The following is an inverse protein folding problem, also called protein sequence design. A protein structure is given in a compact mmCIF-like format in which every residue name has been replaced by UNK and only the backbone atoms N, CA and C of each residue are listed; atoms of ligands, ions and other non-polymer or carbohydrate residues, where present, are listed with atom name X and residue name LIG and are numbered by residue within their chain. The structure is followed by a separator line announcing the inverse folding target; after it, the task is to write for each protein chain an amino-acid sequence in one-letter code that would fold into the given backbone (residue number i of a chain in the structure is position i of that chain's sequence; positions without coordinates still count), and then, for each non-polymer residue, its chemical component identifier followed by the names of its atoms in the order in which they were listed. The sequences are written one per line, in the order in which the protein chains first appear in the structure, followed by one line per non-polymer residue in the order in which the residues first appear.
data_IF_052393377262
#
_entry.id   IF_052393377262
#
_cell.length_a   1.000
_cell.length_b   1.000
_cell.length_c   1.000
_cell.angle_alpha   90.00
_cell.angle_beta   90.00
_cell.angle_gamma   90.00
#
_symmetry.space_group_name_H-M   'P 1'
#
loop_
_entity.id
_entity.type
_entity.pdbx_description
1 polymer ?
#
# COMPACT_ATOMS: atom_id res chain seq x y z
N UNK A 1 -43.12 -33.83 -3.45
CA UNK A 1 -43.64 -34.17 -4.78
C UNK A 1 -42.07 -34.42 -5.40
N UNK A 2 -41.54 -36.04 -5.89
CA UNK A 2 -40.82 -36.67 -5.58
C UNK A 2 -40.22 -36.80 -7.36
N UNK A 3 -39.51 -35.66 -7.80
CA UNK A 3 -38.85 -35.79 -9.24
C UNK A 3 -37.86 -37.39 -9.94
N UNK A 4 -38.67 -37.96 -10.26
CA UNK A 4 -37.85 -39.37 -10.70
C UNK A 4 -37.00 -39.19 -12.00
N UNK A 5 -36.07 -38.54 -12.68
CA UNK A 5 -35.15 -38.79 -13.80
C UNK A 5 -35.01 -40.40 -13.92
N UNK A 6 -35.82 -40.87 -14.72
CA UNK A 6 -35.66 -41.98 -15.59
C UNK A 6 -35.19 -41.74 -16.98
N UNK A 7 -33.71 -41.81 -17.42
CA UNK A 7 -33.76 -41.63 -18.76
C UNK A 7 -33.98 -43.50 -19.38
N UNK A 8 -35.09 -43.41 -20.12
CA UNK A 8 -35.04 -44.70 -21.45
C UNK A 8 -34.12 -43.63 -22.48
N UNK A 9 -33.16 -45.32 -22.33
CA UNK A 9 -32.61 -45.12 -23.52
C UNK A 9 -32.97 -45.95 -24.56
N UNK A 10 -33.78 -45.36 -25.73
CA UNK A 10 -34.15 -45.89 -26.84
C UNK A 10 -32.84 -46.42 -27.89
N UNK A 11 -33.00 -47.53 -27.66
CA UNK A 11 -32.10 -48.67 -29.02
C UNK A 11 -32.30 -48.54 -30.15
N UNK A 12 -31.68 -47.26 -30.47
CA UNK A 12 -31.70 -47.13 -32.21
C UNK A 12 -30.54 -48.48 -32.58
N UNK A 13 -30.69 -49.44 -33.25
CA UNK A 13 -29.79 -50.10 -34.06
C UNK A 13 -28.82 -49.18 -35.19
N UNK A 14 -28.03 -48.56 -35.07
CA UNK A 14 -27.19 -48.14 -36.36
C UNK A 14 -26.43 -49.16 -36.80
N UNK A 15 -26.54 -49.33 -37.88
CA UNK A 15 -25.74 -49.68 -38.88
C UNK A 15 -24.06 -49.60 -38.92
N UNK A 16 -23.30 -50.63 -38.86
CA UNK A 16 -22.06 -50.08 -38.69
C UNK A 16 -21.70 -49.73 -40.22
N UNK A 17 -21.71 -48.25 -40.80
CA UNK A 17 -21.15 -47.97 -41.84
C UNK A 17 -19.80 -47.94 -41.26
N UNK A 18 -18.62 -48.92 -41.66
CA UNK A 18 -17.03 -48.10 -41.24
C UNK A 18 -16.65 -47.38 -42.38
N UNK A 19 -16.61 -46.24 -41.78
CA UNK A 19 -15.94 -45.27 -42.20
C UNK A 19 -14.64 -45.17 -41.70
N UNK A 20 -13.62 -46.01 -41.91
CA UNK A 20 -12.10 -45.45 -41.70
C UNK A 20 -11.74 -43.79 -42.20
N UNK A 21 -12.29 -43.02 -40.78
CA UNK A 21 -11.88 -41.84 -40.57
C UNK A 21 -10.22 -42.21 -40.18
N UNK A 22 -9.44 -42.21 -41.13
CA UNK A 22 -8.24 -41.44 -40.71
C UNK A 22 -7.94 -40.75 -40.14
N UNK A 23 -8.11 -40.43 -38.68
CA UNK A 23 -7.56 -39.18 -38.28
C UNK A 23 -6.40 -39.17 -38.35
N UNK A 24 -5.65 -37.77 -39.23
CA UNK A 24 -4.38 -37.38 -39.09
C UNK A 24 -4.57 -37.08 -38.08
N UNK A 25 -3.91 -37.67 -37.04
CA UNK A 25 -3.27 -36.94 -35.81
C UNK A 25 -2.33 -35.89 -36.46
N UNK A 26 -2.61 -34.74 -35.97
CA UNK A 26 -1.24 -33.64 -35.97
C UNK A 26 -1.22 -33.33 -35.09
N UNK A 27 0.21 -34.25 -34.56
CA UNK A 27 0.87 -34.36 -33.72
C UNK A 27 1.32 -32.69 -33.40
N UNK A 28 0.25 -31.26 -33.35
CA UNK A 28 0.60 -30.06 -32.32
C UNK A 28 2.22 -30.79 -31.83
N UNK A 29 3.15 -30.14 -32.23
CA UNK A 29 4.14 -30.08 -31.30
C UNK A 29 4.08 -29.02 -30.50
N UNK A 30 4.03 -29.35 -29.12
CA UNK A 30 3.72 -28.17 -27.91
C UNK A 30 5.09 -27.24 -28.26
N UNK A 31 5.24 -26.46 -28.24
CA UNK A 31 6.19 -25.54 -28.49
C UNK A 31 6.99 -25.86 -26.73
N UNK A 32 8.28 -26.57 -26.69
CA UNK A 32 9.52 -26.15 -25.31
C UNK A 32 8.94 -25.43 -25.27
N UNK A 33 8.41 -25.19 -23.64
CA UNK A 33 7.82 -24.47 -22.70
C UNK A 33 9.30 -23.99 -21.92
N UNK A 34 10.33 -22.94 -22.70
CA UNK A 34 11.79 -22.82 -21.10
C UNK A 34 10.95 -21.78 -20.80
N UNK A 35 11.24 -22.21 -19.20
CA UNK A 35 10.69 -21.62 -18.31
C UNK A 35 12.16 -20.82 -17.67
N UNK A 36 11.89 -19.45 -17.45
CA UNK A 36 13.10 -18.27 -17.35
C UNK A 36 12.41 -17.76 -15.86
N UNK A 37 13.48 -18.30 -14.95
CA UNK A 37 13.18 -17.59 -13.92
C UNK A 37 14.08 -16.66 -13.75
N UNK A 38 15.15 -16.15 -14.50
CA UNK A 38 15.72 -14.61 -14.48
C UNK A 38 15.27 -13.58 -14.19
N UNK A 39 16.55 -12.45 -13.29
CA UNK A 39 16.19 -11.39 -12.57
C UNK A 39 15.37 -10.83 -13.51
N UNK A 40 15.14 -10.40 -14.95
CA UNK A 40 14.66 -9.80 -16.21
C UNK A 40 13.28 -10.40 -16.21
N UNK A 41 12.74 -11.66 -15.81
CA UNK A 41 11.42 -12.89 -15.84
C UNK A 41 10.82 -12.19 -14.40
N UNK A 42 11.66 -11.94 -13.79
CA UNK A 42 10.81 -11.19 -12.47
C UNK A 42 10.33 -9.78 -12.49
N UNK A 43 11.09 -9.04 -12.93
CA UNK A 43 10.68 -7.69 -13.28
C UNK A 43 9.51 -7.76 -14.03
N UNK A 44 9.71 -8.33 -15.13
CA UNK A 44 8.68 -7.96 -16.09
C UNK A 44 7.76 -8.63 -15.40
N UNK A 45 7.40 -9.06 -14.56
CA UNK A 45 6.13 -9.99 -14.02
C UNK A 45 5.89 -8.96 -12.94
N UNK A 46 6.78 -8.14 -12.48
CA UNK A 46 6.70 -7.36 -11.54
C UNK A 46 5.75 -6.43 -11.84
N UNK A 47 6.81 -5.77 -13.29
CA UNK A 47 5.81 -4.99 -14.17
C UNK A 47 4.55 -5.18 -14.23
N UNK A 48 4.02 -6.32 -15.25
CA UNK A 48 3.16 -6.64 -14.90
C UNK A 48 1.80 -6.53 -14.43
N UNK A 49 2.09 -7.44 -13.05
CA UNK A 49 1.49 -6.85 -11.92
C UNK A 49 1.10 -5.92 -11.36
N UNK A 50 1.74 -5.19 -11.42
CA UNK A 50 2.19 -3.58 -10.70
C UNK A 50 1.14 -2.71 -11.61
N UNK A 51 0.73 -2.64 -13.39
CA UNK A 51 0.01 -2.09 -14.07
C UNK A 51 -0.92 -3.02 -14.24
N UNK A 52 -1.19 -4.11 -14.16
CA UNK A 52 -2.48 -4.62 -14.19
C UNK A 52 -3.34 -4.24 -13.01
N UNK A 53 -2.48 -3.93 -11.67
CA UNK A 53 -3.25 -3.77 -10.12
C UNK A 53 -3.43 -2.41 -10.39
N UNK A 54 -2.56 -1.63 -10.62
CA UNK A 54 -2.71 0.07 -10.99
C UNK A 54 -4.03 0.54 -11.63
N UNK A 55 -4.05 0.33 -13.12
CA UNK A 55 -5.56 0.56 -13.82
C UNK A 55 -6.48 -0.49 -13.52
N UNK A 56 -6.41 -1.25 -12.31
CA UNK A 56 -7.85 -1.98 -12.50
C UNK A 56 -8.35 -1.34 -10.84
N UNK A 57 -7.13 -0.66 -10.44
CA UNK A 57 -7.85 0.74 -9.25
C UNK A 57 -8.65 1.98 -10.10
N UNK A 58 -7.41 2.29 -11.05
CA UNK A 58 -7.78 3.87 -11.85
C UNK A 58 -9.16 3.61 -12.58
N UNK A 59 -9.90 2.36 -13.27
CA UNK A 59 -10.55 2.08 -13.83
C UNK A 59 -11.50 1.87 -12.81
N UNK A 60 -11.94 1.59 -11.43
CA UNK A 60 -13.11 1.17 -10.76
C UNK A 60 -13.33 2.25 -10.15
N UNK A 61 -15.21 2.45 -10.18
CA UNK A 61 -16.09 3.11 -10.12
C UNK A 61 -15.65 4.10 -8.48
N UNK A 62 -15.34 2.96 -7.47
CA UNK A 62 -15.04 3.43 -6.28
C UNK A 62 -14.08 4.66 -6.12
N UNK A 63 -12.80 4.23 -7.14
CA UNK A 63 -12.11 5.37 -6.63
C UNK A 63 -12.09 6.83 -7.64
N UNK A 64 -12.93 6.55 -8.47
CA UNK A 64 -13.56 7.98 -9.30
C UNK A 64 -14.88 8.74 -8.27
N UNK A 65 -15.21 7.79 -7.89
CA UNK A 65 -16.13 8.78 -7.14
C UNK A 65 -15.27 9.11 -5.64
N UNK A 66 -14.27 8.08 -4.90
CA UNK A 66 -13.53 9.43 -3.99
C UNK A 66 -12.86 10.09 -4.67
N UNK A 67 -12.16 10.37 -5.77
CA UNK A 67 -11.16 10.86 -6.04
C UNK A 67 -12.09 12.66 -7.01
N UNK A 68 -13.19 12.42 -7.14
CA UNK A 68 -14.07 13.28 -7.57
C UNK A 68 -14.47 13.68 -5.96
N UNK A 69 -14.83 13.49 -5.07
CA UNK A 69 -15.32 13.59 -3.46
C UNK A 69 -14.42 14.51 -2.40
N UNK A 70 -12.69 13.66 -3.27
CA UNK A 70 -11.41 14.13 -2.39
C UNK A 70 -11.21 15.67 -3.23
N UNK A 71 -11.51 15.91 -4.19
CA UNK A 71 -11.49 17.38 -5.52
C UNK A 71 -12.43 18.35 -4.90
N UNK A 72 -13.19 17.74 -4.68
CA UNK A 72 -14.32 18.74 -4.14
C UNK A 72 -14.08 19.48 -2.96
N UNK A 73 -13.21 18.67 -1.69
CA UNK A 73 -13.37 19.19 -0.45
C UNK A 73 -12.21 20.13 -0.39
N UNK A 74 -11.33 19.33 -1.21
CA UNK A 74 -9.76 20.26 -1.27
C UNK A 74 -10.37 22.01 -1.74
N UNK A 75 -10.79 22.00 -3.07
CA UNK A 75 -11.54 22.89 -3.52
C UNK A 75 -11.99 24.04 -2.44
N UNK A 76 -13.14 23.36 -1.80
CA UNK A 76 -13.96 23.92 -0.60
C UNK A 76 -12.96 24.56 0.22
N UNK A 77 -11.70 23.87 1.04
CA UNK A 77 -10.81 24.20 1.98
C UNK A 77 -9.59 25.05 1.19
N UNK A 78 -9.60 24.98 -0.03
CA UNK A 78 -8.62 26.12 -0.88
C UNK A 78 -9.48 27.68 -1.21
N UNK A 79 -10.91 28.04 -0.94
CA UNK A 79 -11.67 28.82 -1.00
C UNK A 79 -12.11 29.47 0.45
N UNK A 80 -11.74 28.99 1.34
CA UNK A 80 -11.63 29.17 3.12
C UNK A 80 -10.32 29.16 3.97
N UNK A 81 -9.94 28.63 3.51
CA UNK A 81 -8.64 28.35 4.26
C UNK A 81 -7.34 29.16 4.22
N UNK A 82 -7.31 30.62 3.48
CA UNK A 82 -6.88 31.65 3.45
C UNK A 82 -7.61 32.55 3.53
N UNK A 83 -8.50 32.82 4.24
CA UNK A 83 -9.12 33.79 4.78
C UNK A 83 -9.29 33.95 6.27
N UNK A 84 -8.80 34.96 6.86
CA UNK A 84 -8.56 35.41 8.13
C UNK A 84 -9.22 36.36 8.64
N UNK A 85 -10.06 36.57 9.79
CA UNK A 85 -10.58 37.51 10.15
C UNK A 85 -11.53 38.41 9.02
N UNK A 86 -11.67 37.82 7.73
CA UNK A 86 -12.49 38.83 6.80
C UNK A 86 -11.51 39.30 6.02
N UNK A 87 -10.41 39.13 5.91
CA UNK A 87 -8.96 39.37 5.15
C UNK A 87 -8.84 38.34 4.49
N UNK A 88 -8.35 38.47 2.93
CA UNK A 88 -7.72 37.75 2.19
C UNK A 88 -6.18 37.72 2.71
N UNK A 89 -5.55 36.10 2.61
CA UNK A 89 -4.43 36.20 3.35
C UNK A 89 -3.74 35.86 1.89
N UNK A 90 -2.15 36.12 1.18
CA UNK A 90 -1.49 35.54 -0.01
C UNK A 90 -1.44 33.88 0.32
N UNK A 91 -1.63 32.73 -0.88
CA UNK A 91 -1.37 31.51 -0.37
C UNK A 91 0.20 31.24 -0.47
N UNK A 92 0.58 31.46 0.11
CA UNK A 92 2.30 31.45 0.27
C UNK A 92 2.23 29.86 0.24
N UNK A 93 3.48 29.28 -0.67
CA UNK A 93 3.78 27.71 -0.93
C UNK A 93 3.56 26.45 0.21
N UNK A 94 4.43 26.81 1.53
CA UNK A 94 3.77 26.25 2.72
C UNK A 94 3.05 26.33 3.33
N UNK A 95 1.94 27.00 3.40
CA UNK A 95 0.81 26.95 3.87
C UNK A 95 -0.46 26.27 3.11
N UNK A 96 0.05 26.36 1.65
CA UNK A 96 -0.83 25.61 1.21
C UNK A 96 0.06 24.14 0.88
N UNK A 97 0.70 24.32 1.25
CA UNK A 97 1.12 22.53 1.69
C UNK A 97 0.87 21.75 2.46
N UNK A 98 0.47 22.90 3.53
CA UNK A 98 -0.19 21.91 5.09
C UNK A 98 -1.63 22.05 4.84
N UNK A 99 -2.09 22.89 3.90
CA UNK A 99 -3.16 22.87 3.76
C UNK A 99 -3.56 21.33 3.18
N UNK A 100 -2.87 21.12 1.97
CA UNK A 100 -3.05 20.35 0.94
C UNK A 100 -2.64 18.48 1.64
N UNK A 101 -1.99 18.97 2.56
CA UNK A 101 -1.70 17.61 3.91
C UNK A 101 -2.73 17.36 4.33
N UNK A 102 -3.32 17.86 5.00
CA UNK A 102 -4.59 17.94 5.96
C UNK A 102 -5.76 17.62 4.77
N UNK A 103 -6.27 18.16 3.90
CA UNK A 103 -7.45 17.76 3.05
C UNK A 103 -7.18 16.14 2.74
N UNK A 104 -5.72 16.21 2.18
CA UNK A 104 -5.39 14.24 1.50
C UNK A 104 -5.25 13.84 2.54
N UNK A 105 -5.80 14.03 3.56
CA UNK A 105 -4.70 12.30 4.95
C UNK A 105 -5.80 11.49 5.00
N UNK A 106 -7.34 12.32 4.83
CA UNK A 106 -8.41 10.99 5.13
C UNK A 106 -8.56 10.13 3.95
N UNK A 107 -8.26 10.89 2.76
CA UNK A 107 -8.81 10.54 1.39
C UNK A 107 -7.30 9.27 1.09
N UNK A 108 -6.06 9.64 1.30
CA UNK A 108 -5.37 8.64 1.46
C UNK A 108 -5.24 7.24 2.62
N UNK A 109 -5.76 7.40 3.84
CA UNK A 109 -5.93 6.42 4.47
C UNK A 109 -7.62 5.51 3.98
N UNK A 110 -8.05 6.26 3.21
CA UNK A 110 -9.73 5.62 3.04
C UNK A 110 -9.00 4.55 1.51
N UNK A 111 -8.03 4.98 1.07
CA UNK A 111 -8.02 4.36 -0.41
C UNK A 111 -6.77 3.11 0.27
N UNK A 112 -6.05 3.76 0.87
CA UNK A 112 -5.20 2.56 1.75
C UNK A 112 -6.02 1.26 2.39
N UNK A 113 -7.10 1.64 2.85
CA UNK A 113 -7.58 0.94 3.68
C UNK A 113 -8.43 -0.23 2.73
N UNK A 114 -8.94 0.83 2.05
CA UNK A 114 -10.35 -0.30 0.89
C UNK A 114 -9.32 -0.89 0.01
N UNK A 115 -8.50 0.08 -1.17
CA UNK A 115 -7.88 -1.14 -2.03
C UNK A 115 -7.07 -2.29 -1.40
N UNK A 116 -6.11 -1.93 -0.64
CA UNK A 116 -5.80 -2.90 -0.04
C UNK A 116 -6.64 -4.32 -0.10
N UNK A 117 -7.64 -4.12 0.62
CA UNK A 117 -8.39 -5.59 0.67
C UNK A 117 -9.07 -5.71 -0.74
N UNK A 118 -9.29 -4.83 -1.37
CA UNK A 118 -9.56 -5.06 -2.58
C UNK A 118 -8.54 -6.16 -3.47
N UNK A 119 -7.52 -5.38 -3.62
CA UNK A 119 -6.35 -5.91 -4.50
C UNK A 119 -5.73 -7.19 -3.50
N UNK A 120 -5.69 -7.71 -2.65
CA UNK A 120 -5.65 -8.72 -2.30
C UNK A 120 -6.71 -10.06 -2.04
N UNK A 121 -8.12 -9.30 -2.20
CA UNK A 121 -9.20 -10.46 -2.36
C UNK A 121 -9.81 -10.48 -3.69
N UNK A 122 -9.74 -9.82 -4.51
CA UNK A 122 -10.02 -9.63 -5.90
C UNK A 122 -10.05 -10.80 -6.56
N UNK A 123 -8.95 -11.58 -6.42
CA UNK A 123 -8.69 -13.20 -7.49
C UNK A 123 -9.82 -13.85 -6.64
N UNK A 124 -10.12 -13.85 -5.40
CA UNK A 124 -11.05 -14.84 -4.77
C UNK A 124 -12.30 -14.40 -4.70
N UNK A 125 -12.65 -13.12 -4.84
CA UNK A 125 -14.15 -12.40 -4.92
C UNK A 125 -14.35 -13.14 -6.57
N UNK A 126 -13.01 -12.56 -7.67
CA UNK A 126 -13.69 -13.34 -9.20
C UNK A 126 -13.65 -14.73 -9.27
N UNK A 127 -12.70 -16.09 -8.47
CA UNK A 127 -13.13 -17.05 -8.13
C UNK A 127 -11.90 -17.36 -9.53
N UNK A 128 -11.25 -17.12 -9.24
CA UNK A 128 -9.66 -17.18 -10.33
C UNK A 128 -8.59 -17.31 -10.13
N UNK A 129 -8.76 -17.30 -8.70
CA UNK A 129 -7.24 -17.28 -7.45
C UNK A 129 -6.44 -18.50 -7.90
N UNK A 130 -7.18 -19.64 -8.11
CA UNK A 130 -6.72 -21.06 -8.59
C UNK A 130 -5.96 -20.94 -10.04
N UNK A 131 -6.51 -20.12 -10.75
CA UNK A 131 -5.42 -20.23 -11.99
C UNK A 131 -3.83 -19.17 -11.69
N UNK A 132 -4.34 -18.31 -11.21
CA UNK A 132 -3.25 -17.26 -11.28
C UNK A 132 -2.79 -17.72 -9.36
N UNK A 133 -2.81 -18.68 -8.80
CA UNK A 133 -1.89 -19.36 -7.99
C UNK A 133 -1.19 -20.76 -8.78
N UNK A 134 -1.93 -21.06 -9.54
CA UNK A 134 -1.00 -21.97 -10.44
C UNK A 134 0.11 -21.40 -11.39
N UNK A 135 -0.07 -20.28 -11.46
CA UNK A 135 1.09 -19.83 -12.23
C UNK A 135 2.57 -19.68 -11.46
N UNK A 136 3.76 -19.83 -11.94
CA UNK A 136 5.00 -19.99 -11.53
C UNK A 136 5.59 -18.37 -11.41
N UNK A 137 5.01 -17.76 -10.41
CA UNK A 137 5.25 -16.39 -9.97
C UNK A 137 6.09 -16.26 -8.13
N UNK A 138 6.71 -15.24 -8.10
CA UNK A 138 6.68 -15.39 -6.51
C UNK A 138 6.07 -14.52 -6.01
N UNK A 139 5.33 -15.18 -4.48
CA UNK A 139 4.51 -14.21 -3.45
C UNK A 139 4.96 -12.71 -3.44
N UNK A 140 6.02 -12.38 -3.02
CA UNK A 140 6.66 -11.11 -3.08
C UNK A 140 6.80 -10.24 -3.78
N UNK A 141 6.99 -10.64 -5.01
CA UNK A 141 6.45 -10.11 -6.34
C UNK A 141 4.91 -9.53 -6.89
N UNK A 142 4.36 -10.66 -6.47
CA UNK A 142 2.72 -10.30 -6.64
C UNK A 142 2.37 -9.31 -5.25
N UNK A 143 3.03 -9.66 -4.35
CA UNK A 143 2.02 -8.65 -3.03
C UNK A 143 3.24 -7.07 -2.73
N UNK A 144 4.11 -7.40 -3.36
CA UNK A 144 4.82 -5.70 -3.88
C UNK A 144 4.99 -4.94 -4.86
N UNK A 145 4.65 -5.53 -6.00
CA UNK A 145 3.22 -4.92 -6.89
C UNK A 145 2.41 -4.35 -6.19
N UNK A 146 1.30 -5.19 -5.89
CA UNK A 146 0.26 -4.82 -5.37
C UNK A 146 0.74 -3.27 -4.31
N UNK A 147 1.02 -3.36 -3.24
CA UNK A 147 1.80 -2.30 -2.51
C UNK A 147 1.88 -1.34 -2.94
N UNK A 148 3.01 -1.24 -4.25
CA UNK A 148 4.07 -0.25 -5.08
C UNK A 148 2.67 0.15 -5.90
N UNK A 149 1.53 -0.49 -6.38
CA UNK A 149 0.05 0.10 -6.82
C UNK A 149 -0.65 0.99 -6.02
N UNK A 150 -0.55 0.81 -4.78
CA UNK A 150 -1.39 1.62 -4.07
C UNK A 150 -0.58 2.95 -3.39
N UNK A 151 0.45 3.12 -3.67
CA UNK A 151 1.62 4.14 -3.46
C UNK A 151 1.17 5.06 -4.97
N UNK A 152 1.17 4.17 -5.93
CA UNK A 152 0.92 4.75 -7.12
C UNK A 152 -0.15 5.77 -7.69
N UNK A 153 -1.25 5.17 -6.72
CA UNK A 153 -2.45 5.95 -6.92
C UNK A 153 -2.91 6.85 -6.04
N UNK A 154 -2.07 6.82 -5.00
CA UNK A 154 -1.91 8.00 -3.72
C UNK A 154 -0.84 9.08 -4.39
N UNK A 155 -0.35 8.39 -5.23
CA UNK A 155 0.84 9.68 -5.55
C UNK A 155 -0.22 10.28 -6.70
N UNK A 156 -0.57 9.73 -7.46
CA UNK A 156 -1.90 10.57 -8.51
C UNK A 156 -2.80 11.42 -7.99
N UNK A 157 -3.31 11.05 -6.65
CA UNK A 157 -4.45 11.64 -5.84
C UNK A 157 -3.18 13.10 -5.11
N UNK A 158 -2.01 13.18 -4.70
CA UNK A 158 -1.78 14.03 -4.25
C UNK A 158 -0.82 15.27 -5.32
N UNK A 159 -0.29 14.58 -6.72
CA UNK A 159 0.22 15.40 -8.07
C UNK A 159 -1.11 15.95 -8.27
N UNK A 160 -2.35 15.68 -7.95
CA UNK A 160 -3.46 16.58 -8.23
C UNK A 160 -3.39 17.67 -7.60
N UNK A 161 -3.45 17.37 -6.30
CA UNK A 161 -3.75 17.92 -5.24
C UNK A 161 -2.75 19.52 -4.99
N UNK A 162 -1.52 19.07 -5.48
CA UNK A 162 -0.16 19.88 -5.78
C UNK A 162 -0.79 21.33 -7.44
N UNK A 163 -1.62 20.40 -8.30
CA UNK A 163 -2.05 20.83 -9.50
C UNK A 163 -2.71 21.93 -9.13
N UNK A 164 -3.99 21.48 -8.15
CA UNK A 164 -4.96 22.21 -7.54
C UNK A 164 -4.72 23.72 -6.89
N UNK A 165 -3.49 23.25 -6.13
CA UNK A 165 -2.72 24.26 -5.32
C UNK A 165 -2.21 25.24 -5.69
N UNK A 166 -1.41 25.18 -7.12
CA UNK A 166 -0.53 25.77 -7.54
C UNK A 166 -1.91 26.65 -8.69
N UNK A 167 -2.06 26.00 -9.07
CA UNK A 167 -3.67 26.97 -10.21
C UNK A 167 -3.98 27.90 -9.24
N UNK A 168 -4.48 27.40 -7.59
CA UNK A 168 -4.98 28.12 -7.28
C UNK A 168 -4.01 29.58 -6.38
N UNK A 169 -2.67 29.27 -6.70
CA UNK A 169 -1.74 30.58 -6.26
C UNK A 169 -1.56 31.37 -7.99
N UNK A 170 -1.84 31.11 -8.73
CA UNK A 170 -1.58 31.69 -10.26
C UNK A 170 -3.23 32.21 -10.12
N UNK A 171 -4.49 32.22 -9.73
CA UNK A 171 -5.74 32.75 -9.85
C UNK A 171 -5.67 33.83 -8.87
N UNK A 172 -4.98 33.89 -7.87
CA UNK A 172 -4.98 34.87 -6.78
C UNK A 172 -3.94 35.74 -7.23
N UNK A 173 -2.95 35.80 -8.14
CA UNK A 173 -2.23 36.88 -8.27
C UNK A 173 -0.52 36.25 -7.93
N UNK A 174 -0.55 35.14 -7.10
CA UNK A 174 0.65 34.61 -6.82
C UNK A 174 1.32 33.79 -7.19
N UNK A 175 2.61 34.67 -7.97
CA UNK A 175 3.50 34.02 -9.35
C UNK A 175 4.84 33.47 -8.67
N UNK A 176 5.19 33.36 -7.32
CA UNK A 176 6.44 32.77 -6.62
C UNK A 176 6.07 31.65 -6.51
N UNK A 177 6.31 30.52 -7.55
CA UNK A 177 5.64 29.22 -6.88
C UNK A 177 7.16 28.61 -7.03
N UNK A 178 7.18 27.96 -5.68
CA UNK A 178 8.52 27.10 -5.33
C UNK A 178 7.99 25.33 -5.07
N UNK A 179 8.30 25.08 -6.83
CA UNK A 179 8.43 23.50 -7.06
C UNK A 179 9.35 22.65 -6.26
N UNK A 180 10.22 23.48 -5.84
CA UNK A 180 11.45 22.65 -5.00
C UNK A 180 10.87 22.04 -3.32
N UNK A 181 9.79 23.37 -3.14
CA UNK A 181 9.26 22.95 -1.55
C UNK A 181 7.92 22.09 -1.46
N UNK A 182 7.26 21.83 -2.65
CA UNK A 182 6.17 20.73 -2.77
C UNK A 182 6.95 19.54 -3.07
N UNK A 183 7.95 19.36 -3.74
CA UNK A 183 8.56 18.31 -4.00
C UNK A 183 9.14 17.96 -3.20
N UNK A 184 10.03 18.97 -2.14
CA UNK A 184 10.75 18.18 -1.01
C UNK A 184 9.97 17.41 -0.04
N UNK A 185 8.71 17.89 0.36
CA UNK A 185 7.46 17.83 1.23
C UNK A 185 6.72 16.63 0.77
N UNK A 186 6.55 16.28 -0.39
CA UNK A 186 6.04 14.99 -1.07
C UNK A 186 6.67 14.13 -0.64
N UNK A 187 8.96 14.16 -1.39
CA UNK A 187 9.66 12.85 -0.72
C UNK A 187 9.71 12.51 0.74
N UNK A 188 9.70 13.76 1.23
CA UNK A 188 10.01 13.41 2.62
C UNK A 188 9.06 13.46 3.54
N UNK A 189 8.07 13.67 4.03
CA UNK A 189 6.74 13.95 4.21
C UNK A 189 5.61 12.77 4.25
N UNK A 190 5.17 12.85 2.20
CA UNK A 190 4.01 11.85 1.81
C UNK A 190 4.48 11.05 1.70
N UNK A 191 5.34 10.78 0.76
CA UNK A 191 6.01 9.23 -0.22
C UNK A 191 6.72 8.35 0.73
N UNK A 192 7.32 8.74 1.60
CA UNK A 192 7.73 7.70 2.99
C UNK A 192 5.56 6.91 3.76
N UNK A 193 5.47 8.05 3.99
CA UNK A 193 4.18 7.57 4.56
C UNK A 193 3.47 6.60 4.04
N UNK A 194 3.27 6.70 2.57
CA UNK A 194 2.36 6.07 1.55
C UNK A 194 2.78 4.70 1.25
N UNK A 195 4.01 4.67 1.17
CA UNK A 195 4.62 3.34 1.23
C UNK A 195 4.77 2.39 2.27
N UNK A 196 4.98 3.09 3.55
CA UNK A 196 4.99 2.73 5.24
C UNK A 196 3.07 2.18 5.22
N UNK A 197 2.55 2.51 4.98
CA UNK A 197 1.12 2.29 5.25
C UNK A 197 0.22 1.23 4.31
N UNK A 198 0.58 1.44 2.73
CA UNK A 198 0.64 0.78 1.77
C UNK A 198 1.12 -0.70 2.38
N UNK A 199 2.51 -0.87 2.72
CA UNK A 199 3.02 -2.23 3.19
C UNK A 199 2.31 -2.75 4.23
N UNK A 200 2.03 -1.87 5.41
CA UNK A 200 0.73 -2.55 6.74
C UNK A 200 -0.05 -3.12 5.94
N UNK A 201 -1.28 -2.15 5.41
CA UNK A 201 -2.32 -2.56 5.39
C UNK A 201 -2.59 -4.06 4.08
N UNK A 202 -1.37 -4.25 3.53
CA UNK A 202 -1.57 -5.28 2.53
C UNK A 202 -0.94 -6.55 3.89
N UNK A 203 0.14 -6.43 4.53
CA UNK A 203 0.42 -7.20 5.35
C UNK A 203 -1.17 -7.51 6.32
N UNK A 204 -1.50 -6.87 6.74
CA UNK A 204 -2.90 -7.09 7.58
C UNK A 204 -4.11 -7.63 6.67
N UNK A 205 -4.12 -7.34 5.33
CA UNK A 205 -5.13 -8.49 4.48
C UNK A 205 -4.78 -9.63 4.40
N UNK A 206 -3.42 -10.03 4.21
CA UNK A 206 -2.80 -11.13 3.84
C UNK A 206 -2.30 -11.83 5.05
N UNK A 207 -2.55 -11.41 6.37
CA UNK A 207 -2.40 -12.26 7.80
C UNK A 207 -4.10 -12.62 8.14
N UNK A 208 -5.08 -11.91 7.82
CA UNK A 208 -6.53 -12.53 8.04
C UNK A 208 -6.54 -12.92 6.72
N UNK A 209 -8.02 -13.94 7.20
CA UNK A 209 -8.77 -14.86 6.26
C UNK A 209 -10.56 -14.07 6.24
N UNK A 210 -10.36 -12.87 5.85
CA UNK A 210 -11.90 -12.53 5.82
C UNK A 210 -11.23 -10.82 5.47
N UNK A 211 -11.87 -10.52 4.24
CA UNK A 211 -11.90 -8.99 3.49
C UNK A 211 -12.68 -7.65 4.82
N UNK A 212 -13.51 -8.00 5.27
CA UNK A 212 -14.22 -7.31 6.10
C UNK A 212 -13.45 -6.93 7.50
N UNK A 213 -13.10 -8.34 7.98
CA UNK A 213 -12.53 -8.35 8.99
C UNK A 213 -10.87 -7.53 8.91
N UNK A 214 -10.46 -7.50 7.86
CA UNK A 214 -9.11 -6.78 7.33
C UNK A 214 -9.14 -5.29 7.32
N UNK A 215 -10.48 -5.07 7.04
CA UNK A 215 -10.91 -3.49 7.24
C UNK A 215 -11.29 -3.35 8.20
N UNK A 216 -11.62 -3.85 9.20
CA UNK A 216 -11.99 -3.07 10.36
C UNK A 216 -10.41 -3.35 11.39
N UNK A 217 -9.77 -4.22 11.23
CA UNK A 217 -8.61 -4.17 11.84
C UNK A 217 -7.49 -2.98 11.28
N UNK A 218 -7.33 -2.88 10.04
CA UNK A 218 -7.08 -1.95 9.46
C UNK A 218 -7.61 -0.59 9.88
N UNK A 219 -8.18 -0.13 9.72
CA UNK A 219 -8.93 0.92 10.71
C UNK A 219 -8.68 0.65 12.41
N UNK A 220 -8.86 -0.17 12.60
CA UNK A 220 -8.37 -0.19 14.02
C UNK A 220 -7.33 0.34 14.41
N UNK A 221 -6.14 -0.08 13.93
CA UNK A 221 -4.71 0.09 13.95
C UNK A 221 -4.52 1.33 13.54
N UNK A 222 -4.97 1.87 12.79
CA UNK A 222 -4.72 3.58 12.89
C UNK A 222 -5.19 4.34 13.91
N UNK A 223 -6.34 3.71 14.21
CA UNK A 223 -6.87 4.64 15.12
C UNK A 223 -6.87 4.49 16.59
N UNK A 224 -7.32 3.47 17.08
CA UNK A 224 -7.07 2.76 18.09
C UNK A 224 -5.27 2.69 19.18
N UNK A 225 -4.26 2.72 18.09
CA UNK A 225 -3.23 2.56 18.69
C UNK A 225 -3.06 3.92 19.09
N UNK A 226 -3.26 5.14 18.04
CA UNK A 226 -2.93 6.43 18.76
C UNK A 226 -3.30 6.47 19.91
N UNK A 227 -4.51 6.31 19.93
CA UNK A 227 -5.71 6.46 21.32
C UNK A 227 -4.71 5.67 22.42
N UNK A 228 -4.29 4.34 22.25
CA UNK A 228 -3.16 3.37 23.06
C UNK A 228 -2.32 4.68 23.40
N UNK A 229 -1.33 4.76 22.80
CA UNK A 229 -0.20 5.81 22.64
C UNK A 229 -0.51 7.05 23.87
N UNK A 230 -1.45 7.65 23.57
CA UNK A 230 -1.97 8.67 24.41
C UNK A 230 -2.33 8.18 25.81
N UNK A 231 -3.36 6.80 26.19
CA UNK A 231 -3.60 6.77 27.41
C UNK A 231 -2.44 6.42 28.04
N UNK A 232 -1.38 6.06 27.34
CA UNK A 232 -0.30 5.62 28.29
C UNK A 232 1.14 6.72 28.87
N UNK A 233 0.56 8.13 27.68
CA UNK A 233 1.11 9.14 27.66
C UNK A 233 2.92 9.14 26.66
N UNK A 234 2.38 7.93 26.10
CA UNK A 234 3.71 7.31 24.85
C UNK A 234 3.69 8.29 24.02
N UNK A 235 4.77 9.40 24.30
CA UNK A 235 5.02 10.54 23.18
C UNK A 235 6.16 9.80 22.08
N UNK A 236 6.33 9.08 21.57
CA UNK A 236 7.65 8.38 20.70
C UNK A 236 7.14 8.12 19.34
N UNK A 237 7.69 8.89 18.16
CA UNK A 237 7.97 8.74 16.97
C UNK A 237 8.57 7.35 16.76
N UNK A 238 8.96 6.58 17.41
CA UNK A 238 9.38 5.23 17.01
C UNK A 238 8.06 4.42 17.22
N UNK A 239 7.21 4.39 18.07
CA UNK A 239 6.13 3.77 18.44
C UNK A 239 5.07 4.21 17.32
N UNK A 240 4.97 5.29 17.04
CA UNK A 240 3.40 5.59 16.03
C UNK A 240 4.19 5.40 14.54
N UNK A 241 3.20 4.56 14.08
CA UNK A 241 3.66 3.97 12.96
C UNK A 241 3.81 4.94 11.55
N UNK A 242 5.07 5.26 11.42
CA UNK A 242 5.54 6.15 10.15
C UNK A 242 5.43 7.61 10.60
N UNK A 243 5.35 7.82 11.93
CA UNK A 243 5.65 9.08 12.70
C UNK A 243 7.18 9.03 12.59
N UNK A 244 7.37 10.76 12.25
CA UNK A 244 8.67 11.40 12.27
C UNK A 244 9.04 12.87 12.97
N UNK A 245 9.87 13.11 13.05
CA UNK A 245 10.20 14.70 13.46
C UNK A 245 9.35 15.78 12.75
N UNK A 246 8.80 16.53 13.13
CA UNK A 246 7.92 17.48 12.67
C UNK A 246 8.88 18.06 11.65
N UNK A 247 8.50 18.40 10.39
CA UNK A 247 9.73 18.76 9.46
C UNK A 247 8.72 20.24 9.28
N UNK A 248 8.92 21.17 10.00
CA UNK A 248 8.36 22.73 9.38
C UNK A 248 9.40 23.46 8.55
N UNK A 249 8.64 24.05 7.15
CA UNK A 249 9.37 25.13 6.79
C UNK A 249 9.55 26.24 7.39
N UNK A 250 10.54 26.87 6.86
CA UNK A 250 10.44 28.73 7.57
C UNK A 250 11.61 29.38 6.18
N UNK A 251 11.42 30.63 5.72
CA UNK A 251 11.92 31.02 4.59
C UNK A 251 13.33 31.34 4.94
N UNK A 252 13.59 31.19 6.13
CA UNK A 252 14.89 31.72 7.24
C UNK A 252 15.83 30.49 7.10
N UNK A 253 15.28 29.20 7.31
CA UNK A 253 16.14 28.12 7.71
C UNK A 253 15.88 26.47 6.93
N UNK A 254 15.30 26.84 5.82
CA UNK A 254 14.57 26.01 5.05
C UNK A 254 14.22 24.77 6.05
N UNK A 255 13.80 23.77 6.07
CA UNK A 255 13.86 22.63 6.33
C UNK A 255 14.50 22.83 8.21
N UNK A 256 15.91 22.96 8.20
CA UNK A 256 16.86 23.19 9.33
C UNK A 256 17.21 21.51 9.37
N UNK A 257 17.71 21.75 10.95
CA UNK A 257 18.52 20.05 11.49
C UNK A 257 17.45 19.28 11.30
N UNK A 258 16.10 19.55 11.27
CA UNK A 258 15.08 18.52 11.54
C UNK A 258 15.30 17.62 10.04
N UNK A 259 15.68 17.59 8.94
CA UNK A 259 15.79 17.13 8.21
C UNK A 259 16.78 15.47 8.20
N UNK A 260 17.58 15.52 9.14
CA UNK A 260 18.36 14.34 9.59
C UNK A 260 18.16 13.77 10.10
N UNK A 261 17.59 14.57 11.08
CA UNK A 261 16.18 13.35 11.83
C UNK A 261 15.29 12.68 11.27
N UNK A 262 14.82 13.25 10.63
CA UNK A 262 13.88 13.06 9.53
C UNK A 262 14.02 11.86 8.74
N UNK A 263 15.15 11.85 8.26
CA UNK A 263 15.87 10.69 7.32
C UNK A 263 15.85 9.31 7.82
N UNK A 264 16.44 9.38 8.96
CA UNK A 264 16.81 8.18 9.97
C UNK A 264 15.41 7.64 10.30
N UNK A 265 14.39 8.04 10.63
CA UNK A 265 13.30 7.82 11.12
C UNK A 265 12.62 7.42 9.95
N UNK A 266 12.92 7.79 8.55
CA UNK A 266 12.12 7.40 7.32
C UNK A 266 12.76 5.98 7.06
N UNK A 267 13.88 5.98 7.08
CA UNK A 267 14.76 4.57 7.12
C UNK A 267 14.54 3.63 7.87
N UNK A 268 13.92 3.74 9.45
CA UNK A 268 13.76 2.75 10.45
C UNK A 268 12.13 2.48 10.15
N UNK A 269 11.32 3.17 9.28
CA UNK A 269 10.04 2.76 9.15
C UNK A 269 9.85 2.11 7.61
N UNK A 270 11.04 2.13 6.79
CA UNK A 270 11.41 1.97 5.94
C UNK A 270 11.56 0.31 5.76
N UNK A 271 12.35 0.00 6.27
CA UNK A 271 12.80 -1.18 6.92
C UNK A 271 11.72 -1.87 7.95
N UNK A 272 10.96 -1.37 8.26
CA UNK A 272 9.96 -2.17 8.95
C UNK A 272 8.84 -2.79 7.69
N UNK A 273 9.03 -1.73 6.89
CA UNK A 273 7.65 -1.95 5.70
C UNK A 273 8.02 -2.96 4.48
N UNK A 274 9.33 -2.95 4.60
CA UNK A 274 9.84 -4.15 3.27
C UNK A 274 9.73 -5.63 4.65
N UNK A 275 9.79 -5.85 5.85
CA UNK A 275 9.90 -6.36 6.71
C UNK A 275 8.20 -6.85 6.89
N UNK A 276 7.82 -5.97 6.67
CA UNK A 276 5.83 -6.35 6.59
C UNK A 276 5.69 -7.33 5.55
N UNK A 277 5.80 -6.89 3.99
CA UNK A 277 5.75 -7.29 2.82
C UNK A 277 6.53 -8.63 2.95
N UNK A 278 7.79 -9.22 3.15
CA UNK A 278 8.69 -10.25 3.26
C UNK A 278 7.59 -11.46 4.29
N UNK A 279 7.21 -10.68 5.64
CA UNK A 279 6.44 -11.14 6.15
C UNK A 279 4.85 -11.80 5.53
N UNK A 280 4.25 -10.91 4.68
CA UNK A 280 3.09 -10.99 3.89
C UNK A 280 3.62 -12.09 3.12
N UNK A 281 4.59 -12.25 2.11
CA UNK A 281 5.37 -12.89 0.89
C UNK A 281 5.17 -14.70 1.91
N UNK A 282 5.80 -14.41 3.19
CA UNK A 282 5.96 -15.95 3.49
C UNK A 282 4.40 -16.44 3.98
N UNK A 283 3.61 -15.23 4.35
CA UNK A 283 2.48 -16.01 5.02
C UNK A 283 1.43 -16.71 4.02
N UNK A 284 1.48 -15.56 2.83
CA UNK A 284 0.69 -16.04 1.42
C UNK A 284 0.56 -17.17 0.63
N UNK A 285 -0.61 -17.97 1.27
CA UNK A 285 -0.97 -19.28 1.04
C UNK A 285 -1.66 -19.11 0.03
N UNK A 286 -1.15 -19.91 -0.95
CA UNK A 286 -2.05 -20.48 -2.60
C UNK A 286 -2.97 -21.23 -2.36
N UNK A 287 -4.13 -21.49 -2.96
CA UNK A 287 -4.94 -22.07 -3.13
C UNK A 287 -6.40 -21.88 -1.77
N UNK A 288 -7.06 -22.81 -1.33
CA UNK A 288 -7.59 -22.95 -0.19
C UNK A 288 -7.29 -22.46 0.92
N UNK A 289 -8.51 -21.74 1.40
CA UNK A 289 -8.06 -20.46 2.60
C UNK A 289 -7.93 -21.67 3.93
N UNK A 290 -6.34 -21.66 4.58
CA UNK A 290 -6.17 -22.13 5.80
C UNK A 290 -6.43 -21.47 7.08
N UNK A 291 -6.50 -22.10 8.42
CA UNK A 291 -6.44 -20.82 9.51
C UNK A 291 -5.51 -20.55 9.58
N UNK A 292 -5.79 -19.25 11.08
CA UNK A 292 -4.10 -18.45 11.02
C UNK A 292 -3.06 -19.55 11.49
N UNK A 293 -3.17 -20.60 12.35
CA UNK A 293 -2.72 -21.51 12.94
C UNK A 293 -1.43 -22.50 11.48
N UNK A 294 -2.70 -22.56 10.84
CA UNK A 294 -2.00 -23.55 9.84
C UNK A 294 -1.05 -22.71 8.50
N UNK A 295 -1.42 -21.44 8.56
CA UNK A 295 -0.98 -20.42 7.67
C UNK A 295 0.84 -20.47 8.52
N UNK A 296 0.61 -20.09 9.86
CA UNK A 296 1.98 -20.15 10.20
C UNK A 296 2.96 -21.79 10.52
N UNK A 297 2.38 -22.68 10.28
CA UNK A 297 2.89 -23.63 10.44
C UNK A 297 3.26 -24.50 8.88
N UNK A 298 2.48 -24.05 8.14
CA UNK A 298 2.56 -24.06 6.44
C UNK A 298 3.80 -23.22 5.85
N UNK A 299 3.98 -21.96 6.44
CA UNK A 299 4.90 -21.16 6.17
C UNK A 299 6.13 -21.42 6.44
N UNK A 300 6.30 -22.22 7.89
CA UNK A 300 7.55 -22.34 8.74
C UNK A 300 7.85 -23.69 7.99
N UNK A 301 7.31 -24.62 7.34
CA UNK A 301 8.20 -25.55 6.19
C UNK A 301 8.36 -25.48 4.81
N UNK A 302 7.24 -24.19 4.26
CA UNK A 302 7.55 -23.87 2.79
C UNK A 302 8.48 -22.92 2.78
N UNK A 303 8.63 -21.96 3.95
CA UNK A 303 9.62 -20.50 3.32
C UNK A 303 11.28 -21.57 3.16
N UNK A 304 11.80 -20.76 2.29
CA UNK A 304 13.34 -21.21 2.09
C UNK A 304 14.07 -21.19 3.21
N UNK A 305 15.14 -21.28 2.92
CA UNK A 305 16.55 -21.30 4.50
C UNK A 305 16.66 -19.66 3.97
N UNK A 306 16.95 -19.54 2.55
CA UNK A 306 17.46 -17.97 2.10
C UNK A 306 16.34 -17.09 2.29
N UNK A 307 14.96 -16.89 1.80
CA UNK A 307 14.27 -16.40 2.00
C UNK A 307 13.85 -15.90 3.56
N UNK A 308 14.28 -16.59 4.70
CA UNK A 308 14.27 -17.06 5.85
C UNK A 308 15.76 -15.99 6.81
N UNK A 309 16.84 -16.27 5.80
CA UNK A 309 17.85 -15.09 6.44
C UNK A 309 17.79 -14.16 5.53
N UNK A 310 17.18 -13.70 4.66
CA UNK A 310 16.52 -12.14 4.32
C UNK A 310 15.80 -11.39 5.24
N UNK A 311 14.79 -12.38 5.74
CA UNK A 311 14.42 -11.14 6.55
C UNK A 311 15.06 -11.15 8.02
N UNK A 312 15.74 -12.43 8.34
CA UNK A 312 16.64 -11.91 9.25
C UNK A 312 17.74 -11.00 9.03
N UNK A 313 18.03 -10.86 7.99
CA UNK A 313 19.04 -9.51 7.45
C UNK A 313 18.19 -8.36 7.60
N UNK A 314 17.57 -7.84 7.13
CA UNK A 314 16.31 -6.25 7.30
C UNK A 314 15.67 -6.49 8.83
N UNK A 315 15.47 -7.74 9.71
CA UNK A 315 15.08 -7.74 11.37
C UNK A 315 16.32 -6.68 11.83
N UNK A 316 17.43 -7.19 10.85
CA UNK A 316 18.76 -7.16 12.21
C UNK A 316 19.61 -5.86 11.75
N UNK A 317 19.30 -5.63 10.40
CA UNK A 317 19.19 -3.95 10.15
C UNK A 317 18.49 -3.04 10.89
N UNK A 318 17.11 -3.46 10.74
CA UNK A 318 16.13 -2.85 11.01
C UNK A 318 16.41 -2.41 13.06
N UNK A 319 17.06 -3.50 13.73
CA UNK A 319 17.43 -2.96 15.33
C UNK A 319 18.50 -2.79 14.95
N UNK A 320 19.44 -2.30 14.39
CA UNK A 320 20.58 -1.78 14.61
C UNK A 320 20.04 0.01 14.53
N UNK A 321 19.33 0.32 13.50
CA UNK A 321 18.81 1.99 12.78
C UNK A 321 17.75 1.98 13.91
N UNK A 322 17.18 1.17 14.72
CA UNK A 322 16.08 1.18 15.83
C UNK A 322 16.82 1.83 16.81
N UNK A 323 18.15 1.04 17.51
CA UNK A 323 19.00 1.44 18.50
C UNK A 323 19.74 3.07 18.61
N UNK A 324 19.94 3.02 16.94
CA UNK A 324 20.88 4.26 16.93
C UNK A 324 19.74 5.32 17.06
N UNK A 325 18.98 5.40 16.27
CA UNK A 325 17.60 6.26 16.92
C UNK A 325 17.15 6.62 17.99
N UNK A 326 17.03 5.43 18.88
CA UNK A 326 16.78 4.89 20.15
C UNK A 326 17.72 6.21 21.12
N UNK A 327 19.32 5.68 20.43
CA UNK A 327 20.30 6.22 21.61
C UNK A 327 20.21 7.52 21.40
N UNK A 328 20.29 8.45 19.87
CA UNK A 328 20.05 9.64 19.61
C UNK A 328 19.00 10.49 20.17
N UNK A 329 17.76 9.69 20.73
CA UNK A 329 16.39 10.66 20.91
C UNK A 329 16.02 10.43 22.41
N UNK A 330 16.60 9.42 23.07
CA UNK A 330 16.53 9.36 24.35
C UNK A 330 17.39 9.34 25.67
N UNK A 331 19.04 9.02 25.03
CA UNK A 331 20.20 8.91 25.27
C UNK A 331 20.75 10.03 25.33
N UNK A 332 21.23 10.89 24.14
CA UNK A 332 21.80 11.81 24.24
C UNK A 332 21.23 12.74 24.46
N UNK A 333 19.70 13.03 23.57
CA UNK A 333 18.95 13.73 23.67
C UNK A 333 17.62 13.81 24.50
N UNK A 334 17.64 14.16 25.97
CA UNK A 334 16.04 13.89 26.72
C UNK A 334 15.07 15.10 26.31
N UNK A 335 14.19 14.63 25.42
CA UNK A 335 13.16 15.59 25.04
C UNK A 335 12.57 15.28 26.41
N UNK A 336 11.68 16.88 26.80
CA UNK A 336 10.68 16.66 27.37
C UNK A 336 9.11 16.59 26.90
N UNK A 337 8.19 15.64 27.91
CA UNK A 337 6.87 15.41 27.17
C UNK A 337 6.39 16.84 27.31
N UNK A 338 5.23 16.62 26.65
CA UNK A 338 4.07 17.96 26.51
C UNK A 338 3.74 18.64 28.11
N UNK A 339 3.99 17.50 29.00
CA UNK A 339 3.18 17.53 30.26
C UNK A 339 4.84 18.18 31.11
N UNK A 340 5.96 17.83 30.84
CA UNK A 340 6.94 18.81 31.50
C UNK A 340 7.31 20.05 30.69
N UNK A 341 6.51 20.61 29.76
CA UNK A 341 6.90 21.63 29.05
C UNK A 341 5.83 22.75 29.71
N UNK A 342 4.63 22.71 30.05
CA UNK A 342 3.80 23.12 30.69
C UNK A 342 3.90 23.16 32.12
N UNK A 343 5.14 22.85 33.08
CA UNK A 343 5.34 23.12 34.32
C UNK A 343 7.08 24.26 34.14
#
# INVERSE_FOLDING_TARGET
YYFNFSFKEKNKKVKAEKKQVQSETTIFALPELHFQYDRKANWLQFKSFFFVNFLSIIKSVTFKILFIFSAIILISNLFGGFEYFGLQSYPLTYKLIDLINNASGIFVVIILVFFSGELIWRDRDNKINEVVDATPHQSFISLSAKALSLVGITIILHVFFVFCGVIYQLLNGYTRIELDLYFLDFVYNNLMIYIIWSSVMIMIQVVLNNKYIGYFISIAVIFIWEIILAIFDVQSNMLEIGAGPFLQYSDMNGFGPGLHGAMWFNLYWILFSIICLLIAGALWNRGIISSLKDKFKIAKKQVSKGYKMLIASFVVAWILVAGFVYYNTQVLNTYRTSDEQEI
#
